data_IF_323549000467
#
_entry.id   IF_323549000467
#
_cell.length_a   1.000
_cell.length_b   1.000
_cell.length_c   1.000
_cell.angle_alpha   90.00
_cell.angle_beta   90.00
_cell.angle_gamma   90.00
#
_symmetry.space_group_name_H-M   'P 1'
#
loop_
_entity.id
_entity.type
_entity.pdbx_description
1 polymer ?
#
# COMPACT_ATOMS: atom_id res chain seq x y z
N UNK A 1 -3.57 8.32 -19.72
CA UNK A 1 -3.13 8.25 -18.21
C UNK A 1 -3.81 8.86 -17.95
N UNK A 2 -4.94 8.49 -16.86
CA UNK A 2 -5.49 9.46 -15.92
C UNK A 2 -5.18 10.33 -14.26
N UNK A 3 -5.34 10.87 -14.00
CA UNK A 3 -4.86 11.59 -12.88
C UNK A 3 -5.29 11.10 -11.06
N UNK A 4 -4.50 10.29 -11.56
CA UNK A 4 -4.74 9.16 -10.41
C UNK A 4 -4.16 8.97 -8.86
N UNK A 5 -4.34 9.12 -7.49
CA UNK A 5 -3.81 9.41 -6.83
C UNK A 5 -3.60 11.21 -6.29
N UNK A 6 -4.54 11.75 -7.32
CA UNK A 6 -4.43 13.06 -6.80
C UNK A 6 -5.97 13.34 -6.45
N UNK A 7 -6.43 14.87 -6.21
CA UNK A 7 -8.08 15.32 -6.17
C UNK A 7 -8.73 14.97 -6.74
N UNK A 8 -7.96 14.76 -8.15
CA UNK A 8 -9.32 14.68 -9.19
C UNK A 8 -9.70 13.40 -9.22
N UNK A 9 -9.35 13.08 -8.38
CA UNK A 9 -9.97 11.16 -8.07
C UNK A 9 -10.98 11.34 -7.27
N UNK A 10 -11.28 12.39 -6.48
CA UNK A 10 -12.49 12.48 -5.40
C UNK A 10 -13.80 11.95 -5.92
N UNK A 11 -14.72 12.26 -6.76
CA UNK A 11 -15.92 11.81 -7.12
C UNK A 11 -15.53 9.87 -7.30
N UNK A 12 -13.94 9.35 -7.48
CA UNK A 12 -14.22 8.03 -7.41
C UNK A 12 -14.16 7.47 -6.39
N UNK A 13 -13.39 8.48 -5.63
CA UNK A 13 -12.93 8.07 -3.94
C UNK A 13 -14.93 8.09 -3.02
N UNK A 14 -15.22 8.89 -3.15
CA UNK A 14 -16.71 8.55 -2.92
C UNK A 14 -17.47 7.32 -3.12
N UNK A 15 -17.53 7.06 -4.51
CA UNK A 15 -18.19 5.96 -4.52
C UNK A 15 -17.15 4.74 -4.38
N UNK A 16 -15.78 4.91 -4.00
CA UNK A 16 -15.51 3.24 -3.76
C UNK A 16 -16.20 3.37 -2.15
N UNK A 17 -16.03 4.36 -1.42
CA UNK A 17 -16.06 4.70 0.09
C UNK A 17 -17.65 4.06 0.65
N UNK A 18 -18.79 4.44 -0.70
CA UNK A 18 -20.08 3.65 -0.66
C UNK A 18 -19.85 2.12 -0.67
N UNK A 19 -19.10 1.17 -1.64
CA UNK A 19 -18.76 0.16 -1.91
C UNK A 19 -18.27 -0.47 -1.09
N UNK A 20 -17.08 -0.02 -0.17
CA UNK A 20 -16.59 -0.28 1.00
C UNK A 20 -17.12 -0.54 2.07
N UNK A 21 -18.54 0.46 2.42
CA UNK A 21 -19.54 0.06 3.68
C UNK A 21 -19.95 -0.70 3.31
N UNK A 22 -20.33 -1.62 2.29
CA UNK A 22 -21.32 -2.84 2.25
C UNK A 22 -20.47 -3.98 2.28
N UNK A 23 -18.69 -3.50 2.23
CA UNK A 23 -17.77 -4.59 1.75
C UNK A 23 -17.88 -5.36 3.15
N UNK A 24 -17.29 -6.48 3.41
CA UNK A 24 -16.72 -7.35 4.82
C UNK A 24 -15.56 -7.17 4.69
N UNK A 25 -14.52 -6.73 5.61
CA UNK A 25 -13.35 -6.48 5.69
C UNK A 25 -12.94 -7.30 6.79
N UNK A 26 -12.45 -7.83 7.24
CA UNK A 26 -12.26 -8.71 8.64
C UNK A 26 -10.63 -8.61 9.19
N UNK A 27 -10.64 -8.38 10.45
CA UNK A 27 -9.21 -8.30 11.00
C UNK A 27 -8.46 -8.99 10.72
N UNK A 28 -7.83 -8.58 9.87
CA UNK A 28 -6.04 -9.57 8.68
C UNK A 28 -5.51 -10.00 9.81
N UNK A 29 -5.03 -11.39 9.69
CA UNK A 29 -3.72 -11.93 10.00
C UNK A 29 -2.54 -11.16 10.39
N UNK A 30 -2.17 -10.57 9.42
CA UNK A 30 -1.16 -9.69 9.14
C UNK A 30 -1.61 -8.08 8.88
N UNK A 31 -0.73 -7.28 9.94
CA UNK A 31 -0.91 -5.78 9.16
C UNK A 31 -1.02 -5.65 8.33
N UNK A 32 -1.78 -4.58 8.00
CA UNK A 32 -1.48 -4.00 6.02
C UNK A 32 -0.68 -2.33 6.24
N UNK A 33 0.40 -2.60 5.76
CA UNK A 33 0.84 -1.20 5.68
C UNK A 33 0.16 -0.41 4.61
N UNK A 34 -0.18 0.70 4.79
CA UNK A 34 -0.75 1.45 3.87
C UNK A 34 0.09 2.17 3.14
N UNK A 35 -0.46 2.90 1.61
CA UNK A 35 0.03 3.68 1.00
C UNK A 35 0.64 5.27 1.06
N UNK A 36 -1.11 5.05 2.25
CA UNK A 36 -1.11 6.78 2.59
C UNK A 36 -0.12 6.99 3.80
N UNK A 37 -0.52 6.68 4.56
CA UNK A 37 0.11 7.11 6.04
C UNK A 37 1.82 6.03 6.45
N UNK A 38 1.97 4.90 5.49
CA UNK A 38 3.09 4.03 6.06
C UNK A 38 2.59 3.29 7.26
N UNK A 39 1.89 3.39 7.81
CA UNK A 39 1.84 2.68 9.04
C UNK A 39 0.73 0.99 9.13
N UNK A 40 1.04 0.58 9.86
CA UNK A 40 0.19 -0.63 10.07
C UNK A 40 -0.63 -0.76 10.24
N UNK A 41 -1.94 -1.32 10.01
CA UNK A 41 -3.43 -1.14 9.98
C UNK A 41 -4.25 -2.94 10.24
N UNK A 42 -4.84 -3.23 11.27
CA UNK A 42 -5.66 -4.06 11.65
C UNK A 42 -7.12 -4.21 11.67
N UNK A 43 -7.35 -3.28 11.97
CA UNK A 43 -8.37 -2.49 12.40
C UNK A 43 -9.50 -2.49 11.13
N UNK A 44 -10.29 -3.12 10.72
CA UNK A 44 -11.30 -3.09 9.25
C UNK A 44 -11.87 -1.82 8.59
N UNK A 45 -12.81 -0.62 9.99
CA UNK A 45 -13.05 0.35 10.10
C UNK A 45 -12.23 1.04 9.44
N UNK A 46 -10.73 1.37 9.88
CA UNK A 46 -9.45 2.08 9.58
C UNK A 46 -8.95 1.55 8.33
N UNK A 47 -9.11 0.37 7.85
CA UNK A 47 -8.69 -0.21 6.60
C UNK A 47 -9.87 0.04 5.15
N UNK A 48 -10.85 0.18 5.53
CA UNK A 48 -12.05 0.85 4.81
C UNK A 48 -12.00 2.53 4.51
N UNK A 49 -11.16 3.63 5.55
CA UNK A 49 -11.20 4.57 5.20
C UNK A 49 -9.94 5.17 4.66
N UNK A 50 -8.84 3.75 4.79
CA UNK A 50 -7.84 4.33 4.45
C UNK A 50 -7.88 3.84 2.43
N UNK A 51 -8.56 2.79 2.44
CA UNK A 51 -9.15 2.18 0.79
C UNK A 51 -8.96 3.45 -0.10
N UNK A 52 -10.14 4.24 0.65
CA UNK A 52 -11.10 5.36 -0.36
C UNK A 52 -9.99 6.67 -0.33
N UNK A 53 -9.29 6.82 0.92
CA UNK A 53 -8.66 7.85 0.78
C UNK A 53 -7.35 7.55 -0.52
N UNK A 54 -7.34 6.61 -0.32
CA UNK A 54 -5.99 6.31 -1.10
C UNK A 54 -6.11 6.66 -3.12
N UNK A 55 -7.30 6.73 -3.00
CA UNK A 55 -7.43 6.78 -4.86
C UNK A 55 -7.28 8.74 -4.82
N UNK A 56 -6.88 9.49 -3.52
CA UNK A 56 -6.71 10.72 -3.58
C UNK A 56 -5.19 11.13 -3.07
N UNK A 57 -4.84 10.17 -2.42
CA UNK A 57 -3.31 10.05 -1.69
C UNK A 57 -1.88 9.34 -2.70
N UNK A 58 -0.86 10.05 -2.28
CA UNK A 58 0.44 9.80 -3.03
C UNK A 58 0.41 8.12 -2.69
N UNK A 59 1.34 7.62 -3.82
CA UNK A 59 1.60 6.17 -3.33
C UNK A 59 3.36 6.15 -2.50
N UNK A 60 3.20 6.29 -1.23
CA UNK A 60 4.69 6.28 -0.46
C UNK A 60 5.30 4.79 -0.16
N UNK A 61 5.60 4.57 -1.89
CA UNK A 61 6.37 3.47 -1.85
C UNK A 61 7.47 3.03 -1.71
N UNK A 62 8.65 4.09 -1.44
CA UNK A 62 9.94 4.49 -1.20
C UNK A 62 10.18 4.56 0.05
N UNK A 63 9.06 5.44 0.84
CA UNK A 63 9.06 6.09 2.59
C UNK A 63 8.79 4.54 2.98
N UNK A 64 7.88 3.62 2.61
CA UNK A 64 7.12 2.19 3.01
C UNK A 64 8.06 1.24 3.01
N UNK A 65 9.31 1.24 2.27
CA UNK A 65 10.55 0.47 2.23
C UNK A 65 11.62 0.52 3.26
N UNK A 66 11.87 2.06 3.36
CA UNK A 66 12.86 2.38 4.09
C UNK A 66 12.50 2.55 5.84
N UNK A 67 11.12 2.59 6.07
CA UNK A 67 10.47 2.55 7.25
C UNK A 67 10.64 1.09 7.55
N UNK A 68 10.30 -0.21 6.79
CA UNK A 68 10.17 -1.07 7.00
C UNK A 68 11.56 -2.23 7.28
N UNK A 69 12.51 -1.82 6.27
CA UNK A 69 13.95 -1.92 6.42
C UNK A 69 14.21 -1.25 7.92
N UNK A 70 14.32 -0.09 8.54
CA UNK A 70 14.39 0.11 9.64
C UNK A 70 13.91 -0.17 10.83
N UNK A 71 12.98 -0.86 10.34
CA UNK A 71 11.75 -2.21 11.56
C UNK A 71 12.41 -3.22 11.12
N UNK A 72 13.64 -3.66 10.96
CA UNK A 72 14.30 -4.82 10.74
C UNK A 72 13.86 -6.09 9.71
N UNK A 73 13.27 -5.30 8.55
CA UNK A 73 12.88 -6.35 7.27
C UNK A 73 13.92 -7.13 6.57
N UNK A 74 14.00 -8.15 7.30
CA UNK A 74 15.35 -8.94 6.48
C UNK A 74 15.22 -9.21 5.13
N UNK A 75 13.93 -9.11 4.09
CA UNK A 75 13.84 -10.15 2.89
C UNK A 75 12.47 -9.64 2.69
N UNK A 76 12.32 -9.66 1.10
CA UNK A 76 10.87 -9.58 0.63
C UNK A 76 10.85 -10.24 -0.32
N UNK A 77 9.33 -10.58 -0.09
CA UNK A 77 8.65 -11.55 -1.89
C UNK A 77 7.92 -10.54 -2.31
N UNK A 78 8.11 -10.18 -3.41
CA UNK A 78 6.85 -9.45 -4.65
C UNK A 78 6.18 -10.75 -5.54
N UNK A 79 5.31 -10.59 -4.73
CA UNK A 79 3.77 -11.99 -5.80
C UNK A 79 3.06 -10.83 -6.73
N UNK A 80 3.56 -11.74 -7.67
CA UNK A 80 2.81 -10.82 -9.15
C UNK A 80 3.77 -11.06 -10.50
N UNK A 81 3.24 -10.74 -11.67
CA UNK A 81 4.27 -10.42 -13.00
C UNK A 81 5.14 -9.36 -12.39
N UNK A 82 5.97 -9.09 -12.96
CA UNK A 82 7.36 -8.42 -13.16
C UNK A 82 7.97 -8.38 -12.24
N UNK A 83 9.28 -7.14 -12.22
CA UNK A 83 9.75 -6.90 -10.65
C UNK A 83 10.21 -5.68 -10.31
N UNK A 84 8.98 -4.64 -10.54
CA UNK A 84 8.53 -3.52 -10.46
C UNK A 84 9.58 -2.86 -8.90
N UNK A 85 8.68 -3.76 -8.17
CA UNK A 85 8.72 -3.65 -6.63
C UNK A 85 10.14 -3.98 -6.31
N UNK A 86 10.63 -4.97 -6.55
CA UNK A 86 12.10 -5.33 -6.33
C UNK A 86 13.09 -3.90 -7.08
N UNK A 87 12.27 -3.65 -8.34
CA UNK A 87 13.77 -2.97 -9.12
C UNK A 87 13.30 -1.35 -7.85
N UNK A 88 12.42 -1.20 -7.52
CA UNK A 88 12.14 0.14 -5.90
C UNK A 88 13.15 -0.38 -5.51
N UNK A 89 13.06 -1.67 -4.44
CA UNK A 89 13.98 -1.82 -3.71
C UNK A 89 15.15 -2.17 -4.12
N UNK A 90 16.12 -2.55 -5.01
CA UNK A 90 17.10 -2.30 -5.73
C UNK A 90 17.61 -0.72 -5.90
N UNK A 91 16.71 0.76 -5.52
CA UNK A 91 17.24 1.75 -5.85
C UNK A 91 17.28 2.06 -4.73
N UNK A 92 16.92 1.59 -3.54
CA UNK A 92 16.92 2.07 -2.19
C UNK A 92 18.52 1.51 -1.60
N UNK A 93 18.31 -0.45 -1.82
CA UNK A 93 19.32 -0.77 -1.39
C UNK A 93 19.28 -1.67 -2.26
N UNK A 94 20.79 -2.06 -3.09
CA UNK A 94 20.85 -2.68 -4.34
C UNK A 94 21.44 -4.39 -3.32
N UNK A 95 21.58 -4.14 -2.14
CA UNK A 95 21.99 -5.69 -1.58
C UNK A 95 20.67 -6.55 -0.88
N UNK A 96 19.49 -6.02 -0.90
CA UNK A 96 18.52 -6.17 -0.31
C UNK A 96 17.90 -7.50 -0.97
N UNK A 97 17.75 -8.41 -0.46
CA UNK A 97 17.02 -9.84 -0.82
C UNK A 97 15.29 -9.61 -1.05
N UNK A 98 15.22 -9.71 -2.23
CA UNK A 98 14.10 -9.71 -2.99
C UNK A 98 13.33 -10.71 -3.50
N UNK A 99 12.75 -11.90 -3.43
CA UNK A 99 12.35 -13.06 -4.18
C UNK A 99 10.79 -12.69 -5.03
N UNK A 100 10.53 -12.71 -6.40
CA UNK A 100 9.52 -12.43 -7.15
C UNK A 100 8.78 -13.73 -7.29
N UNK A 101 7.74 -13.45 -6.94
CA UNK A 101 6.72 -14.71 -6.65
C UNK A 101 5.56 -14.76 -7.84
#
# INVERSE_FOLDING_TARGET
AGAFHTDFMSPAAEKLQEALVNTTIVTPRIPVVSNVDVTPHSDPDTIKAILAQQLTSPVMWEKTLVTLQGKGLERAYEVGPGTVIAGIFKRIDKTFPVTNI
#
